data_IF_233778258838
#
_entry.id   IF_233778258838
#
_cell.length_a   1.000
_cell.length_b   1.000
_cell.length_c   1.000
_cell.angle_alpha   90.00
_cell.angle_beta   90.00
_cell.angle_gamma   90.00
#
_symmetry.space_group_name_H-M   'P 1'
#
loop_
_entity.id
_entity.type
_entity.pdbx_description
1 polymer ?
#
# COMPACT_ATOMS: atom_id res chain seq x y z
N UNK A 1 -16.25 -29.43 56.30
CA UNK A 1 -17.29 -28.44 55.73
C UNK A 1 -16.09 -28.55 54.37
N UNK A 2 -15.71 -29.21 52.99
CA UNK A 2 -14.79 -29.15 52.09
C UNK A 2 -15.34 -28.01 51.28
N UNK A 3 -15.08 -26.67 51.22
CA UNK A 3 -15.45 -25.88 50.36
C UNK A 3 -14.18 -26.15 49.21
N UNK A 4 -15.27 -26.23 47.60
CA UNK A 4 -14.47 -26.42 46.32
C UNK A 4 -14.43 -24.72 45.98
N UNK A 5 -13.09 -24.37 45.36
CA UNK A 5 -12.93 -23.54 45.26
C UNK A 5 -13.38 -23.81 43.49
N UNK A 6 -13.93 -22.75 43.00
CA UNK A 6 -14.23 -22.71 41.77
C UNK A 6 -13.39 -21.94 40.52
N UNK A 7 -11.95 -22.28 39.97
CA UNK A 7 -11.25 -21.48 39.45
C UNK A 7 -11.94 -21.22 38.13
N UNK A 8 -12.00 -19.80 37.47
CA UNK A 8 -12.72 -19.58 36.18
C UNK A 8 -11.35 -19.73 36.01
N UNK A 9 -11.48 -20.36 34.54
CA UNK A 9 -10.12 -19.86 33.48
C UNK A 9 -10.99 -19.19 32.58
N UNK A 10 -10.73 -17.67 32.70
CA UNK A 10 -10.94 -17.00 31.41
C UNK A 10 -10.04 -17.07 30.45
N UNK A 11 -10.75 -17.72 29.62
CA UNK A 11 -10.07 -17.84 28.32
C UNK A 11 -9.36 -16.74 27.65
N UNK A 12 -8.52 -16.52 26.99
CA UNK A 12 -8.12 -14.85 26.67
C UNK A 12 -8.22 -14.99 25.13
N UNK A 13 -9.29 -14.90 24.59
CA UNK A 13 -9.66 -14.37 23.33
C UNK A 13 -8.72 -14.19 22.22
N UNK A 14 -7.85 -14.66 21.97
CA UNK A 14 -6.72 -14.06 20.83
C UNK A 14 -7.37 -12.84 19.75
N UNK A 15 -7.02 -11.71 19.57
CA UNK A 15 -7.94 -11.24 18.80
C UNK A 15 -7.01 -11.39 17.76
N UNK A 16 -7.56 -12.16 16.30
CA UNK A 16 -6.72 -11.86 15.02
C UNK A 16 -6.10 -11.27 15.15
N UNK A 17 -4.91 -10.64 14.57
CA UNK A 17 -4.47 -9.38 13.34
C UNK A 17 -5.44 -9.11 12.36
N UNK A 18 -6.18 -8.25 11.82
CA UNK A 18 -6.55 -7.90 11.14
C UNK A 18 -5.47 -7.16 10.14
N UNK A 19 -5.64 -7.56 8.16
CA UNK A 19 -5.07 -6.78 7.88
C UNK A 19 -4.69 -5.26 8.15
N UNK A 20 -3.75 -4.51 7.94
CA UNK A 20 -3.87 -3.47 8.32
C UNK A 20 -3.18 -3.28 10.31
N UNK A 21 -3.58 -3.93 10.48
CA UNK A 21 -3.28 -3.98 12.27
C UNK A 21 -1.94 -4.38 12.34
N UNK A 22 -0.84 -4.11 13.47
CA UNK A 22 -0.13 -4.27 14.13
C UNK A 22 0.17 -5.34 14.28
N UNK A 23 1.10 -6.47 14.13
CA UNK A 23 1.68 -7.93 14.55
C UNK A 23 1.71 -7.96 15.95
N UNK A 24 1.24 -8.93 16.50
CA UNK A 24 1.06 -9.16 17.73
C UNK A 24 2.73 -9.55 18.61
N UNK A 25 3.44 -8.95 19.92
CA UNK A 25 4.53 -9.04 20.35
C UNK A 25 5.53 -7.99 19.48
N UNK A 26 5.02 -6.99 19.50
CA UNK A 26 5.68 -5.85 18.61
C UNK A 26 6.54 -5.62 19.99
N UNK A 27 7.79 -5.19 20.17
CA UNK A 27 8.52 -4.66 21.35
C UNK A 27 8.02 -3.03 21.05
N UNK A 28 8.32 -1.88 21.99
CA UNK A 28 7.72 -0.42 21.68
C UNK A 28 8.68 0.41 20.48
N UNK A 29 10.10 -0.10 20.24
CA UNK A 29 10.62 0.66 19.42
C UNK A 29 9.81 -0.23 18.18
N UNK A 30 9.63 -0.94 17.53
CA UNK A 30 8.49 -1.34 16.53
C UNK A 30 7.19 -1.03 16.46
N UNK A 31 6.24 -0.73 17.77
CA UNK A 31 5.29 -0.53 17.63
C UNK A 31 5.49 1.27 17.14
N UNK A 32 6.16 1.89 17.54
CA UNK A 32 6.23 3.16 17.34
C UNK A 32 6.48 3.17 15.62
N UNK A 33 7.63 2.56 14.92
CA UNK A 33 7.73 2.33 14.16
C UNK A 33 6.26 2.61 12.95
N UNK A 34 5.49 1.28 13.43
CA UNK A 34 4.38 0.61 12.95
C UNK A 34 3.49 2.36 12.90
N UNK A 35 3.50 3.00 13.99
CA UNK A 35 2.41 4.18 13.97
C UNK A 35 3.14 5.37 13.19
N UNK A 36 4.48 5.43 13.20
CA UNK A 36 4.96 6.07 11.88
C UNK A 36 4.66 5.90 10.60
N UNK A 37 4.94 5.10 10.49
CA UNK A 37 4.55 4.50 9.19
C UNK A 37 2.94 4.32 8.54
N UNK A 38 1.81 4.21 9.76
CA UNK A 38 1.07 3.89 9.58
C UNK A 38 0.06 5.34 9.16
N UNK A 39 0.56 6.83 9.94
CA UNK A 39 1.01 7.87 9.82
C UNK A 39 1.25 8.32 8.23
N UNK A 40 2.58 8.17 7.83
CA UNK A 40 3.13 8.55 6.37
C UNK A 40 1.88 7.84 5.33
N UNK A 41 1.84 6.47 5.59
CA UNK A 41 0.83 5.31 4.55
C UNK A 41 -0.84 6.50 4.69
N UNK A 42 -1.03 7.46 5.22
CA UNK A 42 -2.50 8.36 4.91
C UNK A 42 -2.04 9.39 4.96
N UNK A 43 -0.93 10.31 4.80
CA UNK A 43 -0.41 11.56 4.89
C UNK A 43 -0.62 11.66 3.11
N UNK A 44 -1.15 13.09 2.60
CA UNK A 44 -1.10 13.41 1.30
C UNK A 44 0.11 13.97 1.11
N UNK A 45 0.25 13.77 -0.06
CA UNK A 45 1.97 13.99 -0.55
C UNK A 45 1.77 15.07 -1.91
N UNK A 46 2.55 15.83 -1.78
CA UNK A 46 2.25 17.21 -2.51
C UNK A 46 3.95 17.38 -3.89
N UNK A 47 4.32 17.83 -4.79
CA UNK A 47 5.24 17.93 -5.45
C UNK A 47 6.40 18.48 -4.37
N UNK A 48 6.08 19.28 -3.69
CA UNK A 48 7.39 19.69 -2.57
C UNK A 48 7.91 18.25 -1.34
N UNK A 49 6.55 17.62 -1.20
CA UNK A 49 7.02 17.08 -0.26
C UNK A 49 8.00 15.06 -1.55
N UNK A 50 8.27 15.73 -2.58
CA UNK A 50 8.89 14.76 -3.45
C UNK A 50 8.16 13.97 -4.00
N UNK A 51 7.02 13.85 -4.06
CA UNK A 51 6.05 13.58 -4.74
C UNK A 51 5.66 14.14 -6.31
N UNK A 52 6.27 13.48 -7.39
CA UNK A 52 5.98 13.63 -8.95
C UNK A 52 4.49 14.19 -9.34
N UNK A 53 4.32 14.83 -9.90
CA UNK A 53 3.08 15.09 -10.77
C UNK A 53 2.37 14.56 -11.03
N UNK A 54 2.89 13.42 -11.73
CA UNK A 54 2.82 11.93 -12.62
C UNK A 54 1.97 11.09 -12.02
N UNK A 55 2.18 11.42 -10.54
CA UNK A 55 1.94 9.88 -9.54
C UNK A 55 0.16 10.31 -9.59
N UNK A 56 -0.28 8.93 -9.61
CA UNK A 56 -1.85 9.01 -9.80
C UNK A 56 -2.95 9.05 -8.77
N UNK A 57 -1.87 9.12 -7.61
CA UNK A 57 -2.76 9.35 -6.20
C UNK A 57 -1.85 10.25 -5.21
N UNK A 58 -2.29 11.14 -4.48
CA UNK A 58 -1.15 11.89 -3.53
C UNK A 58 -1.10 10.77 -2.32
N UNK A 59 -1.23 9.74 -1.79
CA UNK A 59 -0.95 8.36 -0.67
C UNK A 59 -1.34 7.80 -0.90
N UNK A 60 -0.48 7.04 -0.27
CA UNK A 60 -0.63 5.51 -0.54
C UNK A 60 -2.22 4.75 0.08
N UNK A 61 -2.46 4.80 0.76
CA UNK A 61 -4.23 5.34 1.71
C UNK A 61 -5.00 5.66 0.38
N UNK A 62 -4.91 6.13 -0.40
CA UNK A 62 -6.03 6.68 -2.14
C UNK A 62 -5.85 5.23 -2.49
N UNK A 63 -4.82 4.27 -2.67
CA UNK A 63 -5.11 3.32 -3.63
C UNK A 63 -5.40 1.57 -2.66
N UNK A 64 -4.82 1.54 -1.52
CA UNK A 64 -4.95 0.48 -0.71
C UNK A 64 -5.50 1.18 0.59
N UNK A 65 -6.59 1.07 0.78
CA UNK A 65 -7.68 1.37 1.73
C UNK A 65 -8.54 0.70 2.28
N UNK A 66 -8.38 -0.86 1.83
CA UNK A 66 -9.46 -1.42 2.30
C UNK A 66 -9.32 -3.54 2.30
N UNK A 67 -8.69 -3.51 3.46
CA UNK A 67 -8.48 -2.54 4.71
C UNK A 67 -6.98 -2.44 3.95
N UNK A 68 -5.87 -2.67 3.54
CA UNK A 68 -4.40 -1.80 3.17
C UNK A 68 -3.99 -2.81 1.71
N UNK A 69 -5.14 -3.88 1.06
CA UNK A 69 -4.90 -4.28 0.15
C UNK A 69 -5.45 -3.40 -1.20
N UNK A 70 -4.94 -3.61 -2.40
CA UNK A 70 -5.63 -2.79 -3.35
C UNK A 70 -6.64 -3.01 -3.84
N UNK A 71 -7.35 -1.70 -4.06
CA UNK A 71 -8.61 -2.08 -4.74
C UNK A 71 -8.93 -2.62 -5.94
N UNK A 72 -9.77 -3.26 -6.12
CA UNK A 72 -10.27 -4.54 -7.57
C UNK A 72 -10.50 -3.21 -8.63
N UNK A 73 -10.86 -1.39 -8.25
CA UNK A 73 -11.38 -0.67 -9.26
C UNK A 73 -10.16 0.24 -9.33
N UNK A 74 -9.28 -0.50 -8.62
CA UNK A 74 -7.69 0.51 -8.66
C UNK A 74 -6.67 0.30 -9.58
N UNK A 75 -6.66 -0.29 -10.81
CA UNK A 75 -5.59 -1.08 -11.54
C UNK A 75 -4.43 -0.23 -12.28
N UNK A 76 -3.56 -0.61 -12.02
CA UNK A 76 -1.74 -0.18 -13.12
C UNK A 76 -2.19 -0.34 -14.33
N UNK A 77 -1.69 0.40 -15.30
CA UNK A 77 -1.55 -0.44 -16.85
C UNK A 77 0.07 -0.35 -16.50
N UNK A 78 0.39 -1.20 -17.56
CA UNK A 78 1.80 -1.92 -17.79
C UNK A 78 2.10 -1.86 -19.01
N UNK A 79 2.88 -1.27 -19.84
CA UNK A 79 3.22 -0.95 -20.89
C UNK A 79 5.13 -1.61 -21.35
N UNK A 80 5.52 -2.33 -22.30
CA UNK A 80 7.04 -2.79 -22.71
C UNK A 80 6.38 -3.26 -24.26
N UNK A 81 8.04 -3.61 -24.44
CA UNK A 81 8.30 -4.14 -25.47
C UNK A 81 8.20 -5.80 -25.34
N UNK A 82 7.43 -6.93 -25.83
CA UNK A 82 8.32 -8.83 -26.00
C UNK A 82 9.26 -8.37 -26.38
N UNK A 83 10.51 -8.98 -26.03
CA UNK A 83 12.25 -9.13 -26.69
C UNK A 83 11.61 -10.85 -26.60
N UNK A 84 12.33 -11.54 -27.81
CA UNK A 84 12.40 -12.94 -27.93
C UNK A 84 13.43 -13.67 -26.47
N UNK A 85 14.29 -12.75 -26.23
CA UNK A 85 15.29 -13.67 -25.65
C UNK A 85 15.25 -13.20 -24.14
N UNK A 86 14.33 -11.91 -23.68
CA UNK A 86 14.21 -11.27 -22.54
C UNK A 86 13.07 -11.61 -22.21
N UNK A 87 12.14 -11.66 -22.75
CA UNK A 87 10.84 -11.88 -22.60
C UNK A 87 10.54 -10.49 -22.46
N UNK A 88 9.05 -9.98 -21.50
CA UNK A 88 8.92 -8.88 -21.25
C UNK A 88 9.98 -7.30 -21.15
N UNK A 89 9.96 -6.40 -21.65
CA UNK A 89 11.12 -5.63 -21.16
C UNK A 89 10.55 -4.27 -20.71
N UNK A 90 10.81 -3.89 -19.74
CA UNK A 90 9.94 -2.51 -18.90
C UNK A 90 10.66 -1.18 -19.61
N UNK A 91 11.05 -0.96 -20.64
CA UNK A 91 11.43 0.19 -21.07
C UNK A 91 12.24 1.57 -20.53
N UNK A 92 13.04 1.15 -19.33
CA UNK A 92 13.04 1.96 -18.53
C UNK A 92 13.87 3.00 -18.91
N UNK A 93 14.23 3.77 -20.25
CA UNK A 93 14.79 4.73 -20.58
C UNK A 93 13.47 5.24 -21.31
N UNK A 94 12.79 5.04 -21.49
CA UNK A 94 11.41 5.71 -22.03
C UNK A 94 10.22 5.56 -20.89
N UNK A 95 10.84 6.14 -19.43
CA UNK A 95 10.16 6.14 -18.23
C UNK A 95 9.85 5.00 -17.58
N UNK A 96 10.11 3.67 -17.91
CA UNK A 96 9.60 2.23 -16.99
C UNK A 96 8.48 2.13 -17.43
N UNK A 97 7.69 1.09 -17.35
CA UNK A 97 6.56 0.36 -17.39
C UNK A 97 4.86 0.52 -16.72
N UNK A 98 5.05 1.39 -15.94
CA UNK A 98 4.36 1.91 -15.56
C UNK A 98 3.29 3.40 -16.46
N UNK A 99 1.94 2.91 -16.84
CA UNK A 99 1.49 4.60 -17.15
C UNK A 99 0.65 5.34 -16.20
N UNK A 100 1.11 6.04 -16.30
CA UNK A 100 0.32 7.30 -15.26
C UNK A 100 -1.29 7.68 -15.45
N UNK A 101 -1.80 7.04 -15.48
CA UNK A 101 -3.64 7.55 -16.38
C UNK A 101 -3.71 8.61 -15.64
N UNK A 102 -3.82 9.06 -14.41
CA UNK A 102 -3.94 10.25 -13.80
C UNK A 102 -3.04 10.91 -12.91
N UNK A 103 -2.89 12.41 -12.97
CA UNK A 103 -1.63 12.90 -12.22
C UNK A 103 -2.58 13.73 -10.89
N UNK A 104 -1.73 13.65 -10.16
CA UNK A 104 -1.95 15.00 -9.09
C UNK A 104 -2.38 16.32 -9.10
N UNK A 105 -1.11 16.42 -10.19
CA UNK A 105 -1.35 17.70 -10.90
C UNK A 105 -2.30 17.69 -12.46
N UNK A 106 -3.35 18.61 -12.70
CA UNK A 106 -3.75 18.82 -14.01
C UNK A 106 -2.87 18.93 -15.22
N UNK A 107 -2.98 18.07 -16.09
CA UNK A 107 -2.16 17.74 -17.34
C UNK A 107 -1.30 16.98 -17.10
N UNK A 108 -1.10 16.43 -16.80
CA UNK A 108 0.04 15.38 -16.25
C UNK A 108 -0.36 13.98 -16.41
N UNK A 109 -1.44 13.48 -16.61
CA UNK A 109 -1.84 12.29 -16.92
C UNK A 109 -1.07 12.10 -18.13
N UNK A 110 -0.81 10.72 -18.64
CA UNK A 110 0.26 10.36 -19.81
C UNK A 110 -1.18 9.40 -20.83
N UNK A 111 -1.35 9.60 -21.73
CA UNK A 111 -1.80 8.77 -22.58
C UNK A 111 -0.95 7.60 -23.30
N UNK A 112 -1.78 6.53 -23.79
CA UNK A 112 -1.06 5.96 -25.04
C UNK A 112 -0.76 6.44 -25.90
N UNK A 113 -0.17 6.23 -26.64
CA UNK A 113 0.44 6.30 -27.78
C UNK A 113 -0.48 5.52 -29.14
N UNK A 114 -1.29 6.93 -29.92
CA UNK A 114 -1.61 6.08 -31.01
C UNK A 114 -1.30 4.42 -31.64
N UNK A 115 -1.86 3.60 -31.66
CA UNK A 115 -1.61 2.35 -32.33
C UNK A 115 -1.80 2.54 -33.78
#
# INVERSE_FOLDING_TARGET
MSGFMLTMVIGQVELQARMGDPISGLDAAYSARFEAGAQLYNTSLIAEDGLGPIFNKQSCANCHNNPVGGHGSQTVIRFGMEDKEEGFVELEEFGGSLLQVSGIDTGCAEDLPAM
#
